data_IF_932665828697
#
_entry.id   IF_932665828697
#
_cell.length_a   1.000
_cell.length_b   1.000
_cell.length_c   1.000
_cell.angle_alpha   90.00
_cell.angle_beta   90.00
_cell.angle_gamma   90.00
#
_symmetry.space_group_name_H-M   'P 1'
#
loop_
_entity.id
_entity.type
_entity.pdbx_description
1 polymer ?
#
# COMPACT_ATOMS: atom_id res chain seq x y z
N UNK A 1 -5.12 -8.55 -5.12
CA UNK A 1 -4.16 -8.86 -4.07
C UNK A 1 -3.65 -10.13 -3.31
N UNK A 2 -2.70 -10.58 -3.22
CA UNK A 2 -2.56 -12.35 -2.73
C UNK A 2 -1.96 -11.28 -1.12
N UNK A 3 -2.68 -11.52 -0.44
CA UNK A 3 -2.70 -11.58 1.08
C UNK A 3 -2.04 -12.91 2.07
N UNK A 4 -1.73 -13.72 1.40
CA UNK A 4 -1.20 -14.90 2.15
C UNK A 4 0.01 -15.14 2.63
N UNK A 5 1.19 -13.95 2.70
CA UNK A 5 2.50 -14.07 3.29
C UNK A 5 2.07 -13.21 4.60
N UNK A 6 1.43 -12.08 4.65
CA UNK A 6 0.49 -11.16 5.38
C UNK A 6 0.03 -12.15 6.53
N UNK A 7 -1.25 -12.93 5.94
CA UNK A 7 -1.54 -13.63 7.02
C UNK A 7 -0.64 -15.04 7.39
N UNK A 8 0.00 -14.84 6.72
CA UNK A 8 0.98 -16.29 7.82
C UNK A 8 1.84 -15.60 8.75
N UNK A 9 2.19 -14.08 8.62
CA UNK A 9 3.12 -13.14 9.64
C UNK A 9 1.58 -13.54 10.84
N UNK A 10 0.57 -12.78 10.90
CA UNK A 10 0.00 -13.09 11.31
C UNK A 10 -0.58 -13.99 12.47
N UNK A 11 -0.66 -15.31 11.94
CA UNK A 11 -0.81 -16.97 12.46
C UNK A 11 0.37 -16.87 13.00
N UNK A 12 2.06 -16.79 12.41
CA UNK A 12 2.84 -17.25 13.41
C UNK A 12 3.17 -16.20 14.39
N UNK A 13 2.38 -15.14 14.52
CA UNK A 13 2.12 -14.10 15.98
C UNK A 13 1.64 -14.62 16.55
N UNK A 14 0.36 -15.29 16.73
CA UNK A 14 -0.79 -15.68 17.41
C UNK A 14 -0.27 -16.92 18.03
N UNK A 15 0.34 -17.92 17.16
CA UNK A 15 1.16 -19.21 17.72
C UNK A 15 2.11 -18.65 18.47
N UNK A 16 3.03 -17.81 18.72
CA UNK A 16 3.94 -17.15 19.24
C UNK A 16 3.68 -16.61 20.96
N UNK A 17 2.46 -16.09 20.81
CA UNK A 17 1.93 -15.53 21.91
C UNK A 17 0.87 -16.51 22.85
N UNK A 18 0.65 -17.81 22.12
CA UNK A 18 -0.02 -18.44 23.16
C UNK A 18 1.02 -19.39 23.43
N UNK A 19 2.34 -19.73 23.12
CA UNK A 19 3.66 -20.55 23.46
C UNK A 19 4.37 -19.86 24.39
N UNK A 20 4.53 -18.31 24.68
CA UNK A 20 4.98 -18.06 25.49
C UNK A 20 4.75 -18.54 27.14
N UNK A 21 5.81 -18.70 27.94
CA UNK A 21 5.29 -18.48 29.13
C UNK A 21 5.18 -17.41 30.10
N UNK A 22 3.99 -17.47 31.18
CA UNK A 22 3.59 -16.14 31.45
C UNK A 22 4.83 -15.64 33.00
N UNK A 23 5.59 -16.04 32.92
CA UNK A 23 7.13 -15.88 33.53
C UNK A 23 7.93 -14.74 32.35
N UNK A 24 7.80 -15.01 31.63
CA UNK A 24 8.42 -14.01 30.48
C UNK A 24 8.05 -12.76 30.11
N UNK A 25 6.49 -12.45 31.00
CA UNK A 25 5.79 -11.19 30.23
C UNK A 25 6.93 -9.93 29.95
N UNK A 26 7.52 -9.73 30.12
CA UNK A 26 9.13 -8.58 29.70
C UNK A 26 9.02 -8.61 28.57
N UNK A 27 9.85 -10.06 28.26
CA UNK A 27 10.43 -10.30 26.84
C UNK A 27 8.93 -10.74 25.83
N UNK A 28 8.04 -10.88 26.01
CA UNK A 28 6.70 -11.15 25.44
C UNK A 28 6.39 -9.93 24.84
N UNK A 29 6.40 -8.44 25.59
CA UNK A 29 6.05 -7.50 25.02
C UNK A 29 7.24 -6.64 24.31
N UNK A 30 8.47 -7.20 24.45
CA UNK A 30 9.86 -6.82 23.46
C UNK A 30 9.62 -7.04 21.92
N UNK A 31 8.80 -8.85 22.40
CA UNK A 31 8.92 -9.75 20.66
C UNK A 31 7.94 -8.15 20.46
N UNK A 32 7.00 -8.34 20.89
CA UNK A 32 5.56 -7.95 20.12
C UNK A 32 5.84 -6.48 19.51
N UNK A 33 6.42 -5.77 20.10
CA UNK A 33 6.84 -4.55 19.52
C UNK A 33 8.14 -4.79 18.36
N UNK A 34 8.31 -5.45 18.80
CA UNK A 34 9.42 -5.75 17.15
C UNK A 34 8.63 -6.45 15.80
N UNK A 35 7.76 -7.39 16.36
CA UNK A 35 7.15 -7.90 15.39
C UNK A 35 6.04 -7.04 14.80
N UNK A 36 5.42 -5.59 15.58
CA UNK A 36 5.13 -4.65 15.15
C UNK A 36 5.38 -4.09 13.93
N UNK A 37 6.89 -3.83 13.96
CA UNK A 37 7.47 -3.04 13.28
C UNK A 37 7.80 -3.97 11.87
N UNK A 38 7.94 -5.59 12.33
CA UNK A 38 8.48 -6.03 10.90
C UNK A 38 6.85 -6.38 10.37
N UNK A 39 5.34 -6.59 10.87
CA UNK A 39 4.16 -7.04 10.30
C UNK A 39 4.46 -5.52 9.25
N UNK A 40 4.34 -3.91 10.06
CA UNK A 40 4.15 -3.02 9.02
C UNK A 40 4.85 -2.91 7.97
N UNK A 41 6.24 -3.54 7.98
CA UNK A 41 7.03 -3.05 7.33
C UNK A 41 6.74 -4.42 5.98
N UNK A 42 6.24 -5.17 6.20
CA UNK A 42 5.26 -6.15 5.78
C UNK A 42 4.76 -6.25 4.58
N UNK A 43 3.82 -5.46 5.41
CA UNK A 43 2.08 -4.80 4.83
C UNK A 43 2.53 -3.86 3.60
N UNK A 44 3.35 -2.68 3.84
CA UNK A 44 4.17 -1.63 3.35
C UNK A 44 4.71 -2.21 1.73
N UNK A 45 5.44 -2.88 2.23
CA UNK A 45 6.08 -3.88 0.95
C UNK A 45 5.53 -5.09 0.43
N UNK A 46 4.23 -5.48 0.56
CA UNK A 46 3.50 -5.78 -0.03
C UNK A 46 2.74 -5.05 -1.20
N UNK A 47 2.05 -4.07 -0.05
CA UNK A 47 1.27 -3.27 -1.34
C UNK A 47 2.50 -2.40 -2.52
N UNK A 48 3.45 -1.93 -1.95
CA UNK A 48 4.41 -1.65 -3.25
C UNK A 48 4.87 -2.70 -3.87
N UNK A 49 4.44 -3.80 -3.84
CA UNK A 49 5.05 -4.63 -4.69
C UNK A 49 3.64 -4.27 -6.31
N UNK A 50 2.50 -4.66 -4.97
CA UNK A 50 1.33 -5.15 -5.89
C UNK A 50 0.97 -3.47 -7.03
N UNK A 51 1.25 -2.49 -6.45
CA UNK A 51 1.16 -1.19 -7.23
C UNK A 51 2.00 -1.08 -8.22
N UNK A 52 3.61 -1.43 -8.22
CA UNK A 52 4.10 -1.28 -9.27
C UNK A 52 4.28 -2.85 -9.99
N UNK A 53 3.44 -3.60 -9.49
CA UNK A 53 3.19 -4.91 -10.72
C UNK A 53 2.17 -4.55 -11.76
N UNK A 54 0.96 -3.55 -11.23
CA UNK A 54 -0.63 -3.28 -11.59
C UNK A 54 0.07 -2.18 -12.58
N UNK A 55 1.20 -1.05 -12.20
CA UNK A 55 1.36 -0.57 -13.26
C UNK A 55 2.78 -0.42 -14.42
N UNK A 56 3.33 -1.32 -14.28
CA UNK A 56 3.93 -2.12 -15.69
C UNK A 56 2.91 -3.22 -16.10
N UNK A 57 2.32 -3.86 -15.33
CA UNK A 57 1.25 -4.01 -16.60
C UNK A 57 0.17 -3.73 -17.18
N UNK A 58 0.02 -2.73 -16.63
CA UNK A 58 -1.43 -1.36 -17.32
C UNK A 58 -0.46 -1.05 -18.57
N UNK A 59 1.00 -0.66 -18.66
CA UNK A 59 1.42 0.54 -19.50
C UNK A 59 2.04 -0.80 -20.72
N UNK A 60 2.11 -2.26 -20.17
CA UNK A 60 2.42 -2.86 -21.42
C UNK A 60 1.01 -3.21 -22.15
N UNK A 61 -0.14 -3.19 -21.44
CA UNK A 61 -1.32 -3.97 -21.73
C UNK A 61 -1.98 -2.23 -23.38
N UNK A 62 -1.92 -1.12 -22.21
CA UNK A 62 -1.95 0.11 -23.20
C UNK A 62 -1.29 0.35 -24.13
N UNK A 63 0.36 -0.08 -24.14
CA UNK A 63 1.30 0.26 -24.89
C UNK A 63 1.29 -0.15 -26.18
N UNK A 64 1.60 -1.56 -25.61
CA UNK A 64 1.98 -2.79 -26.40
C UNK A 64 3.24 -2.83 -27.11
N UNK A 65 4.31 -2.00 -26.15
CA UNK A 65 5.59 -1.77 -26.58
C UNK A 65 6.32 -2.01 -25.50
N UNK A 66 7.31 -3.24 -25.32
CA UNK A 66 8.22 -3.45 -24.38
C UNK A 66 9.66 -2.31 -24.00
N UNK A 67 9.89 -1.19 -25.21
CA UNK A 67 10.62 -0.31 -24.95
C UNK A 67 9.88 0.77 -24.33
N UNK A 68 8.59 1.32 -24.74
CA UNK A 68 8.24 2.19 -23.79
C UNK A 68 7.93 1.46 -21.72
N UNK A 69 7.50 0.08 -21.87
CA UNK A 69 7.66 -0.39 -21.06
C UNK A 69 9.17 -0.46 -19.48
N UNK A 70 9.65 -0.66 -20.54
CA UNK A 70 11.22 -0.46 -20.10
C UNK A 70 11.43 0.88 -19.59
N UNK A 71 11.41 1.85 -20.26
CA UNK A 71 11.36 3.41 -20.41
C UNK A 71 10.70 3.36 -18.89
N UNK A 72 9.68 3.26 -18.53
CA UNK A 72 9.20 3.45 -17.69
C UNK A 72 9.09 3.15 -16.50
N UNK A 73 9.66 1.73 -16.62
CA UNK A 73 9.91 0.82 -14.97
C UNK A 73 10.85 1.51 -14.64
N UNK A 74 12.30 1.68 -15.72
CA UNK A 74 13.72 2.36 -15.19
C UNK A 74 13.31 3.34 -14.65
N UNK A 75 12.69 4.64 -15.23
CA UNK A 75 12.39 6.16 -14.78
C UNK A 75 11.49 6.50 -13.73
N UNK A 76 9.97 6.02 -13.57
CA UNK A 76 9.05 6.20 -12.65
C UNK A 76 8.51 5.02 -11.93
N UNK A 77 9.04 3.80 -12.12
CA UNK A 77 9.00 2.65 -10.88
C UNK A 77 9.99 2.05 -10.15
N UNK A 78 11.12 1.79 -10.24
CA UNK A 78 12.62 1.42 -9.82
C UNK A 78 12.55 2.74 -8.88
N UNK A 79 12.78 2.10 -7.78
CA UNK A 79 13.11 2.96 -6.01
C UNK A 79 12.15 4.15 -6.45
N UNK A 80 10.96 4.68 -6.81
CA UNK A 80 10.57 5.76 -7.18
C UNK A 80 9.40 5.85 -5.95
N UNK A 81 8.51 4.24 -5.66
CA UNK A 81 7.28 4.43 -5.09
C UNK A 81 7.46 5.26 -3.96
N UNK A 82 8.12 5.28 -3.20
CA UNK A 82 8.16 6.32 -1.77
C UNK A 82 8.18 8.07 -2.51
N UNK A 83 8.27 8.14 -3.40
CA UNK A 83 7.81 9.42 -4.70
C UNK A 83 6.34 9.65 -5.05
N UNK A 84 5.57 8.40 -4.74
CA UNK A 84 4.27 8.25 -5.79
C UNK A 84 3.39 9.27 -4.65
N UNK A 85 3.58 8.87 -2.84
CA UNK A 85 2.56 9.29 -2.05
C UNK A 85 2.99 10.60 -1.20
N UNK A 86 2.18 11.35 -1.03
CA UNK A 86 3.08 12.46 0.14
C UNK A 86 2.43 12.11 1.36
N UNK A 87 3.56 10.81 1.83
CA UNK A 87 3.70 9.90 3.52
C UNK A 87 3.28 10.88 4.83
N UNK A 88 3.08 12.43 4.35
CA UNK A 88 3.00 13.43 5.51
C UNK A 88 1.68 13.59 5.53
N UNK A 89 0.80 13.42 4.47
CA UNK A 89 -0.39 13.22 4.65
C UNK A 89 -1.50 11.90 4.65
N UNK A 90 -2.67 12.61 5.09
CA UNK A 90 -3.44 11.29 5.08
C UNK A 90 -4.21 10.89 3.96
N UNK A 91 -3.79 11.71 2.59
CA UNK A 91 -4.72 10.65 1.25
C UNK A 91 -3.74 11.03 0.20
N UNK A 92 -4.59 9.87 -0.78
CA UNK A 92 -3.24 9.46 -1.83
C UNK A 92 -3.61 10.28 -2.87
N UNK A 93 -3.65 11.79 -2.97
CA UNK A 93 -3.86 12.94 -3.60
C UNK A 93 -2.86 13.33 -4.76
N UNK A 94 -1.81 13.24 -4.26
CA UNK A 94 -0.96 13.34 -4.93
C UNK A 94 -0.39 12.24 -5.94
N UNK A 95 -0.82 10.97 -5.34
CA UNK A 95 -0.54 9.88 -6.25
C UNK A 95 -1.54 9.83 -7.69
N UNK A 96 -2.67 10.03 -6.99
CA UNK A 96 -3.53 10.65 -8.41
C UNK A 96 -3.27 12.04 -9.47
N UNK A 97 -2.64 12.41 -8.81
CA UNK A 97 -2.25 13.76 -9.60
C UNK A 97 -0.90 13.53 -10.55
N UNK A 98 -0.18 12.34 -10.38
CA UNK A 98 0.59 12.00 -11.31
C UNK A 98 0.22 11.42 -12.72
N UNK A 99 -1.31 11.03 -12.94
CA UNK A 99 -1.94 10.67 -13.54
C UNK A 99 -2.63 11.54 -14.69
N UNK A 100 -2.35 12.75 -14.07
CA UNK A 100 -3.34 13.97 -14.69
C UNK A 100 -4.63 14.36 -13.86
N UNK A 101 -5.22 15.61 -14.61
CA UNK A 101 -6.09 15.98 -13.75
C UNK A 101 -7.59 15.62 -13.63
N UNK A 102 -7.94 14.93 -14.80
CA UNK A 102 -9.06 13.89 -14.90
C UNK A 102 -9.11 12.73 -14.09
N UNK A 103 -8.00 12.35 -14.11
CA UNK A 103 -7.83 10.82 -13.27
C UNK A 103 -8.01 10.92 -11.86
N UNK A 104 -7.25 12.29 -11.67
CA UNK A 104 -7.71 12.59 -10.04
C UNK A 104 -9.15 12.73 -9.77
N UNK A 105 -9.79 13.68 -10.34
CA UNK A 105 -11.38 13.91 -10.22
C UNK A 105 -11.63 13.02 -10.19
N UNK A 106 -11.93 11.63 -10.85
CA UNK A 106 -12.03 10.46 -11.49
C UNK A 106 -12.19 9.71 -9.90
N UNK A 107 -10.74 9.68 -9.37
CA UNK A 107 -10.70 9.01 -8.37
C UNK A 107 -11.51 9.77 -6.67
N UNK A 108 -11.30 10.63 -6.96
CA UNK A 108 -11.64 11.79 -5.81
C UNK A 108 -12.91 11.41 -5.60
N UNK A 109 -13.73 11.29 -6.66
CA UNK A 109 -15.23 10.86 -6.70
C UNK A 109 -15.39 9.17 -6.60
N UNK A 110 -15.01 8.31 -6.84
CA UNK A 110 -14.37 7.10 -6.20
C UNK A 110 -14.57 6.85 -4.55
N UNK A 111 -13.69 7.74 -4.15
CA UNK A 111 -13.35 8.29 -2.85
C UNK A 111 -13.87 8.59 -2.05
N UNK A 112 -15.22 8.97 -2.52
CA UNK A 112 -16.17 9.94 -1.42
C UNK A 112 -17.01 9.59 -0.70
N UNK A 113 -17.60 8.23 -0.35
CA UNK A 113 -17.91 7.69 0.62
C UNK A 113 -17.23 7.47 1.89
N UNK A 114 -17.48 7.33 3.30
CA UNK A 114 -16.63 7.07 4.20
C UNK A 114 -15.61 5.61 4.61
N UNK A 115 -16.72 4.99 3.94
CA UNK A 115 -15.92 3.66 4.27
C UNK A 115 -14.46 3.76 3.11
N UNK A 116 -14.59 4.15 1.46
CA UNK A 116 -13.73 4.42 0.51
C UNK A 116 -12.52 5.16 1.02
N UNK A 117 -12.98 6.14 2.19
CA UNK A 117 -11.77 7.02 2.55
C UNK A 117 -11.01 6.49 3.48
N UNK A 118 -12.09 5.47 4.64
CA UNK A 118 -10.82 5.04 5.50
C UNK A 118 -10.00 4.31 4.80
N UNK A 119 -10.40 3.56 3.94
CA UNK A 119 -9.54 2.73 2.82
C UNK A 119 -8.47 3.22 2.21
N UNK A 120 -8.35 4.47 2.33
CA UNK A 120 -7.39 5.25 1.69
C UNK A 120 -6.25 5.72 2.85
N UNK A 121 -7.03 6.04 4.21
CA UNK A 121 -6.35 6.66 4.95
C UNK A 121 -5.66 5.25 5.94
N UNK A 122 -6.25 3.87 6.17
CA UNK A 122 -5.49 2.98 6.35
C UNK A 122 -4.06 2.75 5.27
N UNK A 123 -3.92 2.73 3.93
CA UNK A 123 -2.77 2.35 3.24
C UNK A 123 -2.07 3.96 3.41
N UNK A 124 -2.35 5.02 3.72
CA UNK A 124 -1.68 6.05 3.76
C UNK A 124 -1.25 6.08 5.20
N UNK A 125 -1.32 5.34 6.24
CA UNK A 125 -1.09 5.28 7.95
C UNK A 125 -0.05 3.87 7.60
N UNK A 126 -0.15 3.02 6.85
CA UNK A 126 0.93 2.12 7.35
C UNK A 126 1.64 2.92 5.89
N UNK A 127 2.06 3.30 5.33
CA UNK A 127 3.26 3.86 4.53
C UNK A 127 3.59 4.78 4.96
N UNK A 128 3.01 5.75 5.73
CA UNK A 128 3.44 7.10 6.67
C UNK A 128 4.35 5.88 7.78
N UNK A 129 4.02 5.45 8.21
CA UNK A 129 4.78 4.57 9.28
C UNK A 129 5.67 3.64 8.68
N UNK A 130 6.09 2.76 7.82
CA UNK A 130 6.85 2.54 7.17
C UNK A 130 8.18 3.18 6.73
N UNK A 131 7.63 4.97 6.10
CA UNK A 131 8.32 5.61 6.05
C UNK A 131 9.01 6.27 6.94
N UNK A 132 8.40 6.32 8.54
CA UNK A 132 9.20 6.82 9.81
C UNK A 132 10.22 5.69 10.14
N UNK A 133 9.67 4.13 10.41
CA UNK A 133 10.73 3.31 10.38
C UNK A 133 11.90 3.12 10.02
N UNK A 134 11.55 3.42 8.23
CA UNK A 134 12.81 3.18 7.72
C UNK A 134 13.62 4.66 7.56
N UNK A 135 13.67 6.20 7.59
CA UNK A 135 14.27 6.81 8.10
C UNK A 135 14.78 7.14 9.33
N UNK A 136 14.30 6.51 10.40
CA UNK A 136 14.81 6.58 11.76
C UNK A 136 16.00 5.57 11.89
N UNK A 137 16.41 5.41 13.25
CA UNK A 137 16.64 4.05 13.44
C UNK A 137 15.81 3.05 14.37
N UNK A 138 15.32 1.99 13.17
CA UNK A 138 14.93 1.18 13.79
C UNK A 138 14.23 0.79 14.85
N UNK A 139 15.66 0.33 15.54
CA UNK A 139 15.66 -0.18 17.17
C UNK A 139 15.24 0.38 17.96
N UNK A 140 15.44 2.48 17.84
CA UNK A 140 15.06 3.21 18.81
C UNK A 140 13.71 3.54 18.39
N UNK A 141 13.10 3.04 17.13
CA UNK A 141 11.68 3.52 17.07
C UNK A 141 10.64 2.76 17.91
N UNK A 142 10.00 3.73 18.72
CA UNK A 142 9.01 3.03 19.23
C UNK A 142 7.38 3.33 18.51
N UNK A 143 7.41 1.99 18.42
CA UNK A 143 5.73 2.20 17.55
C UNK A 143 4.28 2.23 18.63
N UNK A 144 3.80 3.06 18.05
CA UNK A 144 2.68 3.80 18.57
C UNK A 144 1.18 2.90 18.60
N UNK A 145 1.32 2.13 17.54
CA UNK A 145 0.22 0.86 16.53
C UNK A 145 0.13 -0.28 17.56
N UNK A 146 -1.08 -0.57 18.08
CA UNK A 146 -1.43 -1.76 18.62
C UNK A 146 -1.22 -2.95 17.36
N UNK A 147 -1.67 -4.20 17.57
CA UNK A 147 -1.60 -5.47 16.73
C UNK A 147 -2.84 -4.97 15.97
N UNK A 148 -3.85 -5.50 16.99
CA UNK A 148 -5.22 -5.05 16.23
C UNK A 148 -5.42 -3.86 15.37
N UNK A 149 -4.90 -2.51 15.48
CA UNK A 149 -5.03 -1.38 14.64
C UNK A 149 -3.97 -1.70 13.39
N UNK A 150 -2.78 -2.44 14.00
CA UNK A 150 -2.41 -2.92 12.20
C UNK A 150 -3.00 -3.73 11.54
N UNK A 151 -3.61 -5.30 12.30
CA UNK A 151 -4.62 -5.34 10.84
C UNK A 151 -5.92 -4.60 10.47
N UNK A 152 -6.64 -4.24 11.29
CA UNK A 152 -7.46 -3.38 10.91
C UNK A 152 -7.39 -2.59 9.87
N UNK A 153 -5.68 -1.69 9.94
CA UNK A 153 -5.44 -0.99 8.90
C UNK A 153 -5.13 -1.83 7.48
N UNK A 154 -4.42 -3.08 7.78
CA UNK A 154 -3.96 -3.96 6.49
C UNK A 154 -5.42 -4.26 6.12
N UNK A 155 -6.20 -4.88 6.87
CA UNK A 155 -7.86 -5.17 5.89
C UNK A 155 -7.76 -4.11 5.23
N UNK A 156 -8.17 -2.50 5.63
CA UNK A 156 -8.56 -1.67 4.97
C UNK A 156 -7.88 -0.87 3.58
N UNK A 157 -6.13 -1.23 4.12
CA UNK A 157 -5.31 -0.93 2.97
C UNK A 157 -5.51 -1.77 1.91
N UNK A 158 -5.52 -3.20 1.73
CA UNK A 158 -5.82 -4.02 0.81
C UNK A 158 -7.09 -3.49 0.03
N UNK A 159 -8.30 -3.57 0.45
CA UNK A 159 -9.53 -2.88 0.05
C UNK A 159 -9.04 -1.85 -0.40
N UNK A 160 -8.16 -0.76 -0.12
CA UNK A 160 -8.17 0.42 -1.33
C UNK A 160 -6.99 -0.07 -2.62
N UNK A 161 -5.85 -0.67 -2.32
CA UNK A 161 -5.30 -1.23 -3.38
C UNK A 161 -6.11 -1.91 -4.39
N UNK A 162 -6.87 -2.97 -3.83
CA UNK A 162 -8.06 -3.35 -4.91
C UNK A 162 -8.79 -2.55 -5.71
N UNK A 163 -9.29 -1.53 -5.17
CA UNK A 163 -10.46 -0.57 -5.68
C UNK A 163 -9.22 0.70 -6.77
N UNK A 164 -8.05 0.96 -6.55
CA UNK A 164 -6.80 1.47 -7.07
C UNK A 164 -6.80 0.79 -8.72
N UNK A 165 -6.33 0.07 -8.31
CA UNK A 165 -6.58 -1.04 -9.57
C UNK A 165 -7.98 -1.18 -10.49
N UNK A 166 -8.56 -1.47 -9.84
CA UNK A 166 -9.78 -1.52 -10.90
C UNK A 166 -9.96 -0.21 -10.99
N UNK A 167 -9.80 0.86 -10.93
CA UNK A 167 -10.29 2.09 -10.34
C UNK A 167 -9.31 2.59 -12.07
N UNK A 168 -7.99 2.28 -12.07
CA UNK A 168 -7.45 2.47 -13.24
C UNK A 168 -7.82 1.92 -14.68
N UNK A 169 -8.41 0.22 -14.79
CA UNK A 169 -8.72 -0.33 -15.78
C UNK A 169 -9.78 0.65 -16.43
N UNK A 170 -11.10 0.51 -15.27
CA UNK A 170 -11.88 1.25 -15.77
C UNK A 170 -12.29 2.54 -16.50
N UNK A 171 -11.19 3.06 -15.95
CA UNK A 171 -11.04 4.63 -16.17
C UNK A 171 -10.26 4.58 -17.98
N UNK A 172 -9.42 3.90 -18.11
CA UNK A 172 -8.50 3.55 -19.53
C UNK A 172 -9.97 3.07 -20.25
N UNK A 173 -10.55 2.18 -20.22
CA UNK A 173 -11.89 1.84 -20.80
C UNK A 173 -12.67 2.54 -21.17
N UNK A 174 -13.03 3.46 -19.71
CA UNK A 174 -13.91 4.64 -20.67
C UNK A 174 -13.10 5.86 -21.26
N UNK A 175 -11.62 6.10 -21.59
CA UNK A 175 -11.37 6.89 -22.23
C UNK A 175 -10.70 6.41 -23.83
N UNK A 176 -10.83 5.25 -24.09
CA UNK A 176 -10.95 4.45 -25.10
C UNK A 176 -12.38 4.54 -26.26
N UNK A 177 -13.19 3.98 -25.62
CA UNK A 177 -14.82 4.53 -26.16
C UNK A 177 -14.92 6.52 -26.35
N UNK A 178 -13.75 6.97 -25.74
CA UNK A 178 -14.09 8.50 -26.33
C UNK A 178 -13.39 9.03 -27.03
N UNK A 179 -11.58 8.23 -28.03
CA UNK A 179 -11.33 8.78 -28.77
C UNK A 179 -11.99 8.31 -30.19
N UNK A 180 -11.80 9.25 -30.88
CA UNK A 180 -12.62 9.47 -32.53
C UNK A 180 -12.14 8.54 -32.98
N UNK A 181 -13.08 7.91 -34.01
CA UNK A 181 -12.54 7.01 -34.82
C UNK A 181 -12.00 8.27 -35.84
N UNK A 182 -10.58 7.95 -36.12
CA UNK A 182 -10.48 8.80 -37.32
C UNK A 182 -10.42 8.05 -38.79
#
# INVERSE_FOLDING_TARGET
MNTEPIDRLIRIREELNQKLPIDEMGLNMEINTEYNKLLVLACASMYEHEICSTLIDFFRETTHSEMAVTFVQNKAIERQYHTYFNWNDSNANHFFGLWGKDFKKYMEKQLKDENSKKNAEAFMSIGSERNRITHGNIADYNMSKTYEEIIDLHKHAVAFVDTFVKCLESYYEETLDKQPVE
#
